data_IF_290413133344
#
_entry.id   IF_290413133344
#
_cell.length_a   1.000
_cell.length_b   1.000
_cell.length_c   1.000
_cell.angle_alpha   90.00
_cell.angle_beta   90.00
_cell.angle_gamma   90.00
#
_symmetry.space_group_name_H-M   'P 1'
#
loop_
_entity.id
_entity.type
_entity.pdbx_description
1 polymer ?
#
# COMPACT_ATOMS: atom_id res chain seq x y z
N UNK A 1 -5.12 19.43 -28.08
CA UNK A 1 -4.58 17.67 -27.72
C UNK A 1 -4.33 17.84 -26.56
N UNK A 2 -4.74 17.04 -25.69
CA UNK A 2 -4.55 17.80 -24.33
C UNK A 2 -3.66 16.01 -23.44
N UNK A 3 -2.37 16.33 -23.25
CA UNK A 3 -1.52 15.06 -22.52
C UNK A 3 -1.43 14.94 -21.58
N UNK A 4 -2.76 15.51 -20.78
CA UNK A 4 -2.91 15.67 -19.31
C UNK A 4 -3.61 14.39 -18.80
N UNK A 5 -4.34 13.51 -19.71
CA UNK A 5 -5.39 12.35 -19.18
C UNK A 5 -4.33 10.74 -19.40
N UNK A 6 -3.34 11.08 -19.21
CA UNK A 6 -2.60 9.73 -18.96
C UNK A 6 -2.75 9.28 -17.51
N UNK A 7 -3.80 8.23 -17.52
CA UNK A 7 -4.25 7.31 -16.27
C UNK A 7 -3.01 6.52 -15.92
N UNK A 8 -1.89 6.27 -16.47
CA UNK A 8 -0.53 5.68 -16.07
C UNK A 8 0.42 6.47 -15.40
N UNK A 9 0.87 5.92 -14.53
CA UNK A 9 2.04 6.91 -13.62
C UNK A 9 2.91 7.08 -14.47
N UNK A 10 3.76 7.53 -14.40
CA UNK A 10 5.20 7.84 -14.95
C UNK A 10 6.10 6.80 -14.92
N UNK A 11 7.03 6.57 -15.78
CA UNK A 11 8.06 5.18 -15.19
C UNK A 11 9.00 5.68 -14.10
N UNK A 12 9.33 7.21 -13.97
CA UNK A 12 10.11 7.10 -13.04
C UNK A 12 9.38 7.01 -11.27
N UNK A 13 8.06 7.20 -11.35
CA UNK A 13 6.63 7.14 -10.24
C UNK A 13 6.49 5.88 -9.87
N UNK A 14 6.92 4.79 -11.22
CA UNK A 14 6.76 3.24 -11.21
C UNK A 14 7.86 2.74 -11.21
N UNK A 15 8.98 3.04 -11.28
CA UNK A 15 10.55 2.64 -10.98
C UNK A 15 10.62 2.60 -9.06
N UNK A 16 10.17 3.91 -8.98
CA UNK A 16 10.17 4.30 -7.09
C UNK A 16 9.21 3.53 -6.33
N UNK A 17 8.02 3.25 -7.24
CA UNK A 17 7.04 2.43 -6.09
C UNK A 17 7.39 0.66 -6.19
N UNK A 18 7.71 0.57 -7.59
CA UNK A 18 8.48 -0.80 -7.62
C UNK A 18 9.34 -1.13 -6.22
N UNK A 19 10.65 -0.30 -6.50
CA UNK A 19 11.28 -0.39 -5.65
C UNK A 19 10.73 -0.41 -3.85
N UNK A 20 10.14 0.36 -3.54
CA UNK A 20 9.33 0.28 -2.24
C UNK A 20 8.73 -0.97 -2.00
N UNK A 21 7.93 -1.11 -3.06
CA UNK A 21 7.27 -2.36 -2.63
C UNK A 21 8.09 -3.76 -2.37
N UNK A 22 9.51 -4.15 -3.09
CA UNK A 22 10.12 -4.84 -3.25
C UNK A 22 11.14 -4.37 -1.57
N UNK A 23 11.16 -3.27 -1.17
CA UNK A 23 12.07 -3.17 0.04
C UNK A 23 11.21 -3.66 1.27
N UNK A 24 9.76 -2.91 1.39
CA UNK A 24 8.78 -3.58 2.14
C UNK A 24 8.81 -4.47 2.48
N UNK A 25 7.88 -5.30 1.41
CA UNK A 25 8.41 -7.22 1.13
C UNK A 25 8.91 -7.98 1.85
N UNK A 26 10.17 -7.41 1.69
CA UNK A 26 11.28 -8.29 2.44
C UNK A 26 11.75 -7.56 3.75
N UNK A 27 11.36 -5.99 4.39
CA UNK A 27 11.14 -6.11 5.86
C UNK A 27 9.91 -7.10 6.33
N UNK A 28 9.16 -7.16 5.52
CA UNK A 28 8.08 -7.95 6.56
C UNK A 28 8.22 -9.19 6.47
N UNK A 29 9.41 -10.08 5.18
CA UNK A 29 9.47 -11.01 5.62
C UNK A 29 10.84 -11.50 6.18
N UNK A 30 11.24 -10.47 6.48
CA UNK A 30 12.38 -10.75 7.68
C UNK A 30 11.54 -10.77 9.40
N UNK A 31 10.82 -10.57 9.66
CA UNK A 31 10.00 -10.58 10.61
C UNK A 31 8.78 -11.76 10.96
N UNK A 32 8.52 -12.12 9.86
CA UNK A 32 7.16 -13.11 9.60
C UNK A 32 7.69 -14.27 10.46
N UNK A 33 8.89 -14.70 10.43
CA UNK A 33 8.86 -16.12 11.45
C UNK A 33 8.70 -15.69 12.60
N UNK A 34 8.90 -14.49 13.33
CA UNK A 34 9.30 -14.28 14.39
C UNK A 34 7.89 -13.43 14.89
N UNK A 35 6.82 -13.22 14.10
CA UNK A 35 5.77 -12.59 14.63
C UNK A 35 4.16 -13.75 14.86
N UNK A 36 3.28 -12.99 15.84
CA UNK A 36 2.55 -13.85 16.20
C UNK A 36 1.38 -14.33 15.37
N UNK A 37 1.84 -13.38 14.59
CA UNK A 37 0.87 -13.09 12.87
C UNK A 37 1.46 -13.43 11.62
N UNK A 38 1.56 -14.63 11.39
CA UNK A 38 2.48 -15.31 10.11
C UNK A 38 1.94 -15.15 9.26
N UNK A 39 0.62 -15.53 8.89
CA UNK A 39 -0.15 -15.74 8.08
C UNK A 39 -0.43 -14.36 7.62
N UNK A 40 -0.85 -13.36 8.05
CA UNK A 40 -1.54 -12.31 8.01
C UNK A 40 0.31 -11.33 7.42
N UNK A 41 1.47 -11.44 7.89
CA UNK A 41 2.56 -11.18 7.11
C UNK A 41 2.88 -11.43 5.89
N UNK A 42 2.21 -12.64 5.60
CA UNK A 42 2.96 -13.42 4.35
C UNK A 42 1.98 -13.20 3.37
N UNK A 43 0.60 -12.95 3.65
CA UNK A 43 -0.07 -11.91 3.10
C UNK A 43 -0.15 -10.77 2.34
N UNK A 44 0.38 -9.86 3.55
CA UNK A 44 0.88 -8.14 3.24
C UNK A 44 2.40 -8.45 2.35
N UNK A 45 3.42 -9.16 2.33
CA UNK A 45 4.67 -9.29 1.48
C UNK A 45 3.53 -9.86 0.49
N UNK A 46 3.15 -10.65 0.59
CA UNK A 46 2.48 -11.21 -1.11
C UNK A 46 1.25 -10.09 -1.76
N UNK A 47 1.23 -9.28 -0.80
CA UNK A 47 0.68 -7.75 -1.67
C UNK A 47 1.56 -6.80 -2.31
N UNK A 48 2.85 -6.46 -1.80
CA UNK A 48 3.76 -6.17 -2.30
C UNK A 48 3.93 -6.64 -3.27
N UNK A 49 4.29 -7.97 -3.76
CA UNK A 49 4.94 -8.28 -4.57
C UNK A 49 3.85 -8.15 -6.14
N UNK A 50 2.37 -8.31 -5.46
CA UNK A 50 1.50 -8.27 -6.82
C UNK A 50 1.39 -7.15 -7.63
N UNK A 51 1.38 -5.93 -6.23
CA UNK A 51 1.39 -4.51 -6.64
C UNK A 51 2.49 -4.26 -7.76
N UNK A 52 4.02 -4.66 -7.59
CA UNK A 52 4.78 -4.90 -8.25
C UNK A 52 4.82 -4.88 -9.74
N UNK A 53 4.18 -5.99 -9.70
CA UNK A 53 4.09 -6.91 -10.54
C UNK A 53 3.35 -6.27 -11.20
N UNK A 54 2.14 -5.62 -11.15
CA UNK A 54 1.06 -4.88 -11.71
C UNK A 54 1.59 -3.40 -12.23
N UNK A 55 2.31 -2.76 -11.54
CA UNK A 55 3.10 -1.35 -11.56
C UNK A 55 4.07 -1.44 -12.91
N UNK A 56 5.22 -3.08 -13.01
CA UNK A 56 5.83 -3.14 -14.00
C UNK A 56 4.93 -3.53 -15.22
N UNK A 57 3.92 -4.05 -15.20
CA UNK A 57 3.18 -4.35 -16.21
C UNK A 57 2.19 -3.00 -17.07
N UNK A 58 2.77 -2.26 -16.54
CA UNK A 58 1.80 -0.94 -16.76
C UNK A 58 0.25 -0.81 -16.30
N UNK A 59 -0.33 -1.77 -15.74
CA UNK A 59 -1.43 -1.78 -15.04
C UNK A 59 -1.36 -0.89 -13.79
N UNK A 60 -2.68 -0.37 -14.08
CA UNK A 60 -2.44 0.67 -12.64
C UNK A 60 -3.19 -0.08 -11.49
N UNK A 61 -2.49 0.34 -10.67
CA UNK A 61 -2.80 -0.66 -8.82
C UNK A 61 -4.08 0.12 -8.43
N UNK A 62 -5.22 -0.23 -8.69
CA UNK A 62 -6.74 0.30 -8.38
C UNK A 62 -7.04 -1.08 -6.96
N UNK A 63 -6.76 -0.28 -5.98
CA UNK A 63 -6.84 -1.09 -4.44
C UNK A 63 -8.36 -1.74 -4.48
N UNK A 64 -7.88 -3.32 -4.52
CA UNK A 64 -9.45 -3.58 -4.55
C UNK A 64 -9.60 -4.13 -3.11
N UNK A 65 -8.89 -3.87 -2.28
CA UNK A 65 -8.82 -4.86 -0.74
C UNK A 65 -8.21 -3.73 -0.04
N UNK A 66 -8.53 -3.13 1.34
CA UNK A 66 -7.96 -2.66 2.47
C UNK A 66 -6.69 -2.95 2.22
N UNK A 67 -6.18 -4.32 2.10
CA UNK A 67 -4.49 -4.36 2.22
C UNK A 67 -4.07 -3.85 1.23
N UNK A 68 -4.08 -4.07 -0.15
CA UNK A 68 -3.71 -3.22 -1.36
C UNK A 68 -3.61 -1.82 -0.71
N UNK A 69 -4.56 -1.07 -0.57
CA UNK A 69 -4.64 0.04 -0.27
C UNK A 69 -3.50 0.56 0.87
N UNK A 70 -3.68 -0.25 1.95
CA UNK A 70 -2.51 0.20 3.18
C UNK A 70 -1.11 -0.11 2.35
N UNK A 71 -0.98 -1.32 1.58
CA UNK A 71 0.84 -1.68 1.16
C UNK A 71 1.03 -0.15 -0.18
N UNK A 72 -0.44 0.09 -1.07
CA UNK A 72 -0.22 1.43 -1.52
C UNK A 72 0.55 2.26 -0.96
N UNK A 73 -0.21 2.81 0.15
CA UNK A 73 0.33 4.09 1.68
C UNK A 73 1.47 4.15 1.90
N UNK A 74 1.99 2.80 1.92
CA UNK A 74 3.12 2.60 2.75
C UNK A 74 4.38 2.71 1.51
N UNK A 75 4.02 2.31 0.21
CA UNK A 75 5.11 2.97 -1.09
C UNK A 75 4.77 3.90 -1.45
N UNK A 76 3.67 4.54 -1.28
CA UNK A 76 3.99 6.07 -1.24
C UNK A 76 4.67 6.91 -0.59
N UNK A 77 4.52 6.46 0.91
CA UNK A 77 5.18 7.17 2.01
C UNK A 77 6.80 7.14 1.59
N UNK A 78 7.34 5.60 1.53
CA UNK A 78 8.21 5.48 1.24
C UNK A 78 9.35 6.17 -0.25
N UNK A 79 8.37 6.21 -1.14
CA UNK A 79 8.64 6.82 -2.25
C UNK A 79 8.81 8.69 -2.30
N UNK A 80 8.73 9.24 -1.12
CA UNK A 80 8.18 10.79 -0.19
C UNK A 80 10.03 11.01 -1.01
N UNK A 81 10.97 10.66 -0.08
CA UNK A 81 12.10 11.22 -0.56
C UNK A 81 12.80 11.16 -2.29
N UNK A 82 12.01 10.26 -3.05
CA UNK A 82 12.66 10.28 -4.39
C UNK A 82 12.10 10.57 -5.66
N UNK A 83 10.99 10.88 -5.28
CA UNK A 83 9.88 11.56 -6.10
C UNK A 83 9.30 12.69 -5.83
N UNK A 84 9.25 13.50 -7.17
CA UNK A 84 8.76 14.94 -6.47
C UNK A 84 7.24 15.22 -6.10
N UNK A 85 7.15 16.07 -4.68
CA UNK A 85 5.76 16.31 -4.00
C UNK A 85 4.66 16.35 -5.41
N UNK A 86 4.81 17.07 -5.97
CA UNK A 86 3.74 17.14 -6.95
C UNK A 86 2.87 16.03 -7.47
N UNK A 87 4.55 14.64 -8.02
CA UNK A 87 3.79 13.44 -8.93
C UNK A 87 3.33 12.51 -7.84
N UNK A 88 4.04 12.48 -6.37
CA UNK A 88 3.27 11.98 -5.13
C UNK A 88 1.97 12.57 -5.14
N UNK A 89 1.34 13.75 -4.67
CA UNK A 89 0.30 14.46 -4.49
C UNK A 89 -1.00 13.78 -5.76
N UNK A 90 0.11 13.72 -6.95
CA UNK A 90 -1.36 13.06 -7.77
C UNK A 90 -1.11 11.76 -8.12
N UNK A 91 -0.28 10.84 -7.48
CA UNK A 91 -0.34 9.37 -7.16
C UNK A 91 -1.68 9.31 -6.53
N UNK A 92 -1.03 9.90 -5.40
CA UNK A 92 -2.23 9.87 -3.89
C UNK A 92 -3.70 9.86 -4.26
N UNK A 93 -3.71 10.93 -5.37
CA UNK A 93 -5.34 11.05 -5.56
C UNK A 93 -5.82 9.68 -6.79
N UNK A 94 -4.46 9.15 -7.34
CA UNK A 94 -5.41 8.32 -8.47
C UNK A 94 -5.47 6.94 -7.71
N UNK A 95 -4.03 6.44 -7.12
CA UNK A 95 -4.25 4.77 -6.47
C UNK A 95 -4.74 4.70 -5.45
N UNK A 96 -5.46 5.59 -4.47
CA UNK A 96 -5.97 5.48 -3.30
C UNK A 96 -6.93 5.92 -3.23
N UNK A 97 -7.94 4.94 -2.26
CA UNK A 97 -9.60 5.49 -2.40
C UNK A 97 -9.65 6.29 -1.18
N UNK A 98 -10.28 7.35 -1.16
CA UNK A 98 -10.73 8.63 -0.18
C UNK A 98 -11.88 7.92 1.22
N UNK A 99 -12.67 6.99 1.04
CA UNK A 99 -13.10 6.64 1.75
C UNK A 99 -12.89 6.08 3.37
N UNK A 100 -11.35 5.11 3.15
CA UNK A 100 -10.80 4.59 3.86
C UNK A 100 -9.87 5.60 5.04
N UNK A 101 -9.79 6.79 4.98
CA UNK A 101 -8.58 7.81 5.55
C UNK A 101 -8.68 7.71 6.70
N UNK A 102 -9.55 7.39 7.98
CA UNK A 102 -9.71 7.23 8.96
C UNK A 102 -8.57 5.98 9.94
N UNK A 103 -9.28 4.90 9.00
CA UNK A 103 -8.47 3.69 9.36
C UNK A 103 -7.06 3.64 9.22
N UNK A 104 -6.85 3.56 7.87
CA UNK A 104 -5.63 4.08 7.21
C UNK A 104 -4.60 5.51 8.21
N UNK A 105 -4.99 6.33 8.76
CA UNK A 105 -4.60 7.35 9.42
C UNK A 105 -3.95 6.47 10.80
N UNK A 106 -5.51 5.56 11.38
CA UNK A 106 -4.93 5.14 13.10
C UNK A 106 -3.51 3.79 12.50
N UNK A 107 -4.20 2.89 11.18
CA UNK A 107 -2.97 2.14 11.15
C UNK A 107 -1.87 2.55 11.15
N UNK A 108 -1.58 3.89 10.55
CA UNK A 108 0.05 5.13 10.05
C UNK A 108 0.62 4.85 11.13
N UNK A 109 -0.29 5.57 12.86
CA UNK A 109 0.03 6.11 13.42
C UNK A 109 0.71 4.78 14.28
N UNK A 110 0.31 3.41 14.15
CA UNK A 110 0.62 2.51 14.85
C UNK A 110 2.20 1.72 14.10
N UNK A 111 1.89 1.91 12.62
CA UNK A 111 3.19 1.38 12.16
C UNK A 111 4.16 2.81 11.94
N UNK A 112 4.10 3.14 12.15
CA UNK A 112 4.90 4.98 12.15
C UNK A 112 6.50 4.01 11.94
N UNK A 113 7.34 5.20 11.30
CA UNK A 113 8.74 4.53 11.11
C UNK A 113 8.89 4.80 12.32
N UNK A 114 9.57 3.90 12.95
CA UNK A 114 10.61 3.92 14.02
C UNK A 114 11.99 3.65 13.86
N UNK A 115 13.05 4.12 13.62
CA UNK A 115 14.40 4.12 13.74
C UNK A 115 14.64 4.02 12.15
N UNK A 116 13.51 4.20 10.67
CA UNK A 116 13.60 3.84 9.31
C UNK A 116 12.78 2.91 8.85
N UNK A 117 12.43 1.79 10.12
CA UNK A 117 11.45 0.85 9.17
C UNK A 117 10.22 0.97 9.79
N UNK A 118 8.93 0.52 8.97
CA UNK A 118 7.70 0.19 9.72
C UNK A 118 7.43 -1.33 11.02
N UNK A 119 6.92 -1.28 12.06
CA UNK A 119 6.70 -1.92 12.96
C UNK A 119 5.47 -3.18 11.89
N UNK A 120 5.96 -3.69 11.54
CA UNK A 120 4.67 -4.67 10.74
C UNK A 120 4.25 -5.64 11.86
N UNK A 121 4.93 -6.23 12.93
CA UNK A 121 4.22 -6.68 14.25
C UNK A 121 2.71 -6.40 14.86
N UNK A 122 3.42 -5.10 15.23
CA UNK A 122 2.49 -3.85 16.00
C UNK A 122 1.27 -3.42 15.06
N UNK A 123 1.43 -3.43 13.42
CA UNK A 123 0.48 -3.18 12.35
C UNK A 123 -0.57 -4.44 12.54
N UNK A 124 0.33 -5.87 12.65
CA UNK A 124 -0.73 -6.69 12.22
C UNK A 124 -1.20 -7.11 13.83
N UNK A 125 -1.15 -6.60 15.19
CA UNK A 125 -2.03 -6.80 16.05
C UNK A 125 -3.03 -5.72 16.13
N UNK A 126 -2.70 -4.44 15.66
CA UNK A 126 -4.28 -3.69 15.40
C UNK A 126 -5.29 -4.18 14.14
N UNK A 127 -4.40 -4.92 13.30
CA UNK A 127 -5.77 -5.20 12.79
C UNK A 127 -6.35 -6.46 12.93
N UNK A 128 -5.42 -7.34 13.69
CA UNK A 128 -6.15 -8.43 14.38
C UNK A 128 -7.41 -7.97 15.08
N UNK A 129 -6.94 -6.87 15.84
CA UNK A 129 -8.24 -6.69 16.90
C UNK A 129 -9.79 -6.11 16.07
N UNK A 130 -9.64 -5.91 14.67
CA UNK A 130 -10.60 -4.92 13.73
C UNK A 130 -11.29 -6.16 12.82
N UNK A 131 -10.51 -7.52 12.88
CA UNK A 131 -11.16 -8.29 12.44
C UNK A 131 -10.43 -8.91 10.84
N UNK A 132 -9.26 -9.40 11.02
CA UNK A 132 -8.21 -9.65 10.03
C UNK A 132 -8.60 -10.16 9.15
N UNK A 133 -10.03 -10.86 8.75
CA UNK A 133 -10.57 -11.52 7.30
C UNK A 133 -10.94 -10.45 6.59
N UNK A 134 -11.56 -9.35 6.92
CA UNK A 134 -11.93 -7.79 6.68
C UNK A 134 -11.00 -7.14 6.03
N UNK A 135 -10.06 -7.50 6.21
CA UNK A 135 -8.43 -6.41 5.39
C UNK A 135 -8.20 -7.00 4.36
N UNK A 136 -8.58 -8.41 4.02
CA UNK A 136 -8.31 -9.18 2.96
C UNK A 136 -9.34 -9.05 1.73
N UNK A 137 -10.60 -8.46 2.48
CA UNK A 137 -12.05 -8.72 1.60
C UNK A 137 -11.99 -7.79 0.15
N UNK A 138 -12.77 -7.85 -0.90
CA UNK A 138 -12.97 -6.78 -1.34
C UNK A 138 -14.04 -5.87 -0.79
N UNK A 139 -13.22 -4.54 -0.99
CA UNK A 139 -14.21 -3.50 -0.98
C UNK A 139 -15.77 -3.60 -1.88
N UNK A 140 -16.58 -3.37 -0.76
CA UNK A 140 -17.98 -3.91 -0.98
C UNK A 140 -18.15 -2.57 -2.85
N UNK A 141 -19.09 -3.63 -3.58
CA UNK A 141 -19.28 -2.26 -4.99
C UNK A 141 -20.39 -1.39 -4.34
N UNK A 142 -20.98 -1.13 -2.89
CA UNK A 142 -21.84 -0.37 -2.85
C UNK A 142 -21.87 1.08 -3.47
N UNK A 143 -20.77 1.89 -4.09
CA UNK A 143 -21.07 3.09 -4.40
C UNK A 143 -20.75 3.20 -5.68
N UNK A 144 -21.34 2.69 -6.50
CA UNK A 144 -21.09 2.69 -8.22
C UNK A 144 -22.30 3.28 -8.94
N UNK A 145 -23.19 3.50 -7.26
CA UNK A 145 -24.42 4.38 -8.01
C UNK A 145 -24.99 5.39 -7.00
N UNK A 146 -24.32 6.02 -7.00
CA UNK A 146 -25.39 7.45 -7.11
C UNK A 146 -24.50 9.07 -7.18
#
# INVERSE_FOLDING_TARGET
MSDFDSTVPTPRLAAALCTAAHLLGDEVRAVLLHSPRPVFLFYLAQTFDQLADDLSSGRPPGPATPAQQLCLHLMLAHAEAQVPAHDLARARHRLLRHDTGDILAEVRAVAGKSGGSYDFIALGDVLAAGGMGAFFAPFESSDLAA
#
